data_IF_828856516103
#
_entry.id   IF_828856516103
#
_cell.length_a   1.000
_cell.length_b   1.000
_cell.length_c   1.000
_cell.angle_alpha   90.00
_cell.angle_beta   90.00
_cell.angle_gamma   90.00
#
_symmetry.space_group_name_H-M   'P 1'
#
loop_
_entity.id
_entity.type
_entity.pdbx_description
1 polymer ?
#
# COMPACT_ATOMS: atom_id res chain seq x y z
N UNK A 1 19.61 -16.45 57.85
CA UNK A 1 19.01 -14.71 57.82
C UNK A 1 18.16 -14.38 57.91
N UNK A 2 17.38 -13.85 57.93
CA UNK A 2 15.73 -13.39 57.94
C UNK A 2 15.84 -11.89 57.68
N UNK A 3 14.75 -11.38 57.36
CA UNK A 3 13.98 -10.48 57.21
C UNK A 3 12.78 -10.35 55.85
N UNK A 4 12.06 -10.46 56.33
CA UNK A 4 10.10 -10.11 56.96
C UNK A 4 9.52 -9.07 55.73
N UNK A 5 8.85 -9.55 55.73
CA UNK A 5 7.37 -8.77 54.74
C UNK A 5 6.68 -7.06 54.92
N UNK A 6 6.23 -7.00 53.99
CA UNK A 6 5.16 -5.89 53.94
C UNK A 6 4.23 -5.74 52.92
N UNK A 7 3.34 -6.41 52.83
CA UNK A 7 1.56 -6.13 51.79
C UNK A 7 1.03 -4.96 52.36
N UNK A 8 0.88 -3.68 51.76
CA UNK A 8 -0.34 -2.88 51.53
C UNK A 8 -1.03 -3.06 50.75
N UNK A 9 -2.59 -3.55 51.57
CA UNK A 9 -3.86 -3.10 51.12
C UNK A 9 -4.38 -1.77 51.52
N UNK A 10 -4.60 -0.66 49.92
CA UNK A 10 -5.90 0.36 50.66
C UNK A 10 -6.95 -0.41 49.62
N UNK A 11 -8.07 -0.33 49.93
CA UNK A 11 -9.67 0.13 49.68
C UNK A 11 -10.09 0.94 49.91
N UNK A 12 -11.58 1.08 49.53
CA UNK A 12 -12.12 2.95 49.46
C UNK A 12 -12.39 3.59 48.94
N UNK A 13 -13.24 4.02 47.94
CA UNK A 13 -14.70 4.08 47.99
C UNK A 13 -15.15 4.87 46.95
N UNK A 14 -16.34 4.69 46.13
CA UNK A 14 -16.95 5.37 45.14
C UNK A 14 -17.31 7.31 45.71
N UNK A 15 -17.67 8.58 45.48
CA UNK A 15 -18.85 8.60 45.20
C UNK A 15 -18.68 9.97 43.98
N UNK A 16 -20.14 10.20 43.60
CA UNK A 16 -20.54 10.96 42.61
C UNK A 16 -20.24 12.23 42.58
N UNK A 17 -20.86 13.46 41.48
CA UNK A 17 -21.06 14.95 41.63
C UNK A 17 -19.78 15.56 41.62
N UNK A 18 -19.15 16.72 41.01
CA UNK A 18 -18.87 17.68 40.53
C UNK A 18 -19.16 18.40 39.62
N UNK A 19 -20.07 19.39 39.06
CA UNK A 19 -20.44 19.77 37.77
C UNK A 19 -19.54 21.06 37.88
N UNK A 20 -18.63 21.01 36.68
CA UNK A 20 -17.67 21.90 36.31
C UNK A 20 -17.89 22.78 35.15
N UNK A 21 -18.24 24.15 35.56
CA UNK A 21 -19.23 25.03 34.17
C UNK A 21 -17.72 25.36 33.57
N UNK A 22 -18.21 25.03 32.47
CA UNK A 22 -17.60 25.88 30.94
C UNK A 22 -17.67 27.52 30.70
N UNK A 23 -16.98 28.36 31.13
CA UNK A 23 -17.32 29.46 30.24
C UNK A 23 -15.52 29.72 30.23
N UNK A 24 -14.66 29.55 29.23
CA UNK A 24 -14.20 31.15 28.39
C UNK A 24 -13.43 30.86 26.55
N UNK A 25 -14.13 31.56 26.26
CA UNK A 25 -14.04 31.61 24.73
C UNK A 25 -13.64 32.52 24.45
N UNK A 26 -12.79 33.22 23.90
CA UNK A 26 -12.05 34.25 23.43
C UNK A 26 -11.68 33.99 21.92
N UNK A 27 -13.28 34.93 21.59
CA UNK A 27 -13.42 35.17 19.90
C UNK A 27 -12.16 35.84 19.34
N UNK A 28 -11.63 35.87 18.27
CA UNK A 28 -10.91 37.07 17.60
C UNK A 28 -11.56 37.11 15.63
N UNK A 29 -12.38 38.41 15.91
CA UNK A 29 -12.69 38.84 14.91
C UNK A 29 -11.59 39.99 14.00
N UNK A 30 -10.55 39.76 13.22
CA UNK A 30 -10.57 40.75 12.24
C UNK A 30 -10.23 40.32 11.02
N UNK A 31 -10.96 40.91 9.74
CA UNK A 31 -10.54 40.94 8.15
C UNK A 31 -9.40 41.95 7.74
N UNK A 32 -8.89 41.42 6.94
CA UNK A 32 -7.47 41.61 6.11
C UNK A 32 -8.04 42.16 4.70
N UNK A 33 -8.36 43.24 4.49
CA UNK A 33 -8.72 43.96 2.81
C UNK A 33 -7.22 43.60 2.57
N UNK A 34 -7.19 42.63 1.17
CA UNK A 34 -6.11 43.23 0.07
C UNK A 34 -6.67 43.12 -0.82
N UNK A 35 -6.38 44.05 -1.59
CA UNK A 35 -7.05 44.87 -2.88
C UNK A 35 -6.00 43.91 -4.07
N UNK A 36 -6.47 43.48 -4.98
CA UNK A 36 -6.37 43.15 -6.33
C UNK A 36 -6.36 43.69 -7.65
N UNK A 37 -4.90 44.44 -7.90
CA UNK A 37 -4.75 45.11 -9.06
C UNK A 37 -4.66 43.89 -10.38
N UNK A 38 -5.38 43.67 -11.56
CA UNK A 38 -5.48 43.31 -12.43
C UNK A 38 -4.38 43.92 -13.57
N UNK A 39 -3.69 43.50 -14.25
CA UNK A 39 -3.49 43.53 -15.74
C UNK A 39 -3.15 42.32 -16.58
N UNK A 40 -4.04 42.14 -17.52
CA UNK A 40 -3.92 42.32 -18.55
C UNK A 40 -2.76 42.12 -19.79
N UNK A 41 -1.99 41.51 -20.58
CA UNK A 41 -2.47 40.97 -21.36
C UNK A 41 -1.36 40.32 -22.31
N UNK A 42 -2.18 38.63 -23.32
CA UNK A 42 -0.58 38.31 -24.01
C UNK A 42 -1.52 37.99 -24.98
N UNK A 43 -1.77 38.12 -26.05
CA UNK A 43 -2.36 36.96 -27.27
C UNK A 43 -1.55 36.11 -27.82
N UNK A 44 -1.86 34.86 -28.33
CA UNK A 44 -1.23 34.07 -29.51
C UNK A 44 -1.93 34.51 -30.43
N UNK A 45 -0.74 34.03 -31.73
CA UNK A 45 -1.05 33.58 -33.10
C UNK A 45 -0.57 32.91 -33.25
N UNK A 46 -0.89 31.11 -34.09
CA UNK A 46 -0.62 30.85 -34.88
C UNK A 46 -0.71 30.48 -36.60
N UNK A 47 -0.55 31.09 -37.14
CA UNK A 47 -1.03 31.12 -38.67
C UNK A 47 -0.33 29.45 -39.39
N UNK A 48 -1.74 28.79 -39.86
CA UNK A 48 -1.97 27.88 -40.48
C UNK A 48 -0.94 27.70 -41.89
N UNK A 49 -0.66 26.63 -42.23
CA UNK A 49 0.11 26.30 -43.90
C UNK A 49 -0.11 24.28 -44.00
N UNK A 50 -1.49 24.09 -44.74
CA UNK A 50 -1.83 22.68 -45.32
C UNK A 50 -1.30 22.97 -46.50
N UNK A 51 -0.52 21.45 -47.18
CA UNK A 51 -0.98 20.95 -48.12
C UNK A 51 -0.20 19.62 -48.29
N UNK A 52 -1.42 18.99 -48.93
CA UNK A 52 -1.52 18.02 -49.95
C UNK A 52 -0.80 16.63 -49.86
N UNK A 53 -1.33 15.37 -49.62
CA UNK A 53 -0.92 14.12 -49.92
C UNK A 53 -0.77 13.86 -51.50
N UNK A 54 -0.50 12.82 -52.33
CA UNK A 54 -0.94 11.96 -53.62
C UNK A 54 -1.05 10.52 -53.18
N UNK A 55 -2.12 9.62 -53.95
CA UNK A 55 -1.97 8.33 -53.36
C UNK A 55 -1.60 7.36 -55.13
N UNK A 56 -1.33 6.31 -54.05
CA UNK A 56 -0.41 5.44 -55.14
C UNK A 56 -1.43 3.99 -55.16
N UNK A 57 -2.05 3.48 -56.20
CA UNK A 57 -2.30 1.88 -56.57
C UNK A 57 -1.92 1.02 -56.68
N UNK A 58 -1.82 -0.32 -56.03
CA UNK A 58 -2.00 -1.35 -57.28
C UNK A 58 -1.76 -2.81 -56.72
N UNK A 59 -2.66 -3.64 -57.21
CA UNK A 59 -2.79 -4.85 -57.59
C UNK A 59 -3.32 -5.23 -56.21
N UNK A 60 -4.19 -6.59 -56.99
CA UNK A 60 -5.19 -7.72 -55.97
C UNK A 60 -4.24 -9.16 -56.38
N UNK A 61 -4.47 -9.78 -55.53
CA UNK A 61 -4.18 -11.20 -55.58
C UNK A 61 -5.03 -11.66 -54.80
N UNK A 62 -6.12 -13.07 -55.62
CA UNK A 62 -6.70 -13.83 -54.76
C UNK A 62 -6.36 -14.94 -54.29
N UNK A 63 -6.43 -15.55 -53.15
CA UNK A 63 -6.34 -16.67 -53.28
C UNK A 63 -7.06 -17.14 -52.24
N UNK A 64 -7.69 -18.60 -52.20
CA UNK A 64 -8.72 -19.25 -51.86
C UNK A 64 -7.95 -19.87 -50.22
N UNK A 65 -8.39 -19.73 -49.10
CA UNK A 65 -7.57 -21.02 -47.69
C UNK A 65 -9.14 -20.91 -47.08
N UNK A 66 -9.24 -22.47 -47.04
CA UNK A 66 -9.68 -22.90 -45.78
C UNK A 66 -10.01 -22.71 -44.62
N UNK A 67 -10.79 -22.59 -43.70
CA UNK A 67 -10.95 -22.52 -42.15
C UNK A 67 -10.15 -23.47 -41.18
N UNK A 68 -8.91 -23.90 -41.40
CA UNK A 68 -8.63 -24.62 -40.37
C UNK A 68 -8.51 -23.96 -38.70
N UNK A 69 -9.61 -24.34 -38.01
CA UNK A 69 -9.60 -23.72 -36.55
C UNK A 69 -8.08 -23.98 -36.02
N UNK A 70 -7.58 -22.45 -35.59
CA UNK A 70 -6.30 -22.26 -34.44
C UNK A 70 -7.26 -22.21 -33.09
N UNK A 71 -7.07 -22.90 -32.26
CA UNK A 71 -7.79 -23.08 -31.29
C UNK A 71 -5.72 -22.69 -30.58
N UNK A 72 -5.32 -21.38 -30.17
CA UNK A 72 -4.16 -21.46 -30.01
C UNK A 72 -4.69 -20.41 -28.13
N UNK A 73 -4.63 -21.01 -26.92
CA UNK A 73 -4.75 -20.41 -26.06
C UNK A 73 -3.56 -20.12 -25.97
N UNK A 74 -2.87 -18.69 -25.71
CA UNK A 74 -1.38 -17.93 -25.39
C UNK A 74 -1.26 -18.66 -24.43
N UNK A 75 0.16 -19.46 -24.17
CA UNK A 75 1.01 -19.51 -23.57
C UNK A 75 1.63 -18.33 -23.05
N UNK A 76 1.43 -18.36 -21.58
CA UNK A 76 1.79 -16.78 -20.89
C UNK A 76 2.86 -16.81 -21.10
N UNK A 77 4.19 -16.28 -21.27
CA UNK A 77 5.66 -16.41 -21.63
C UNK A 77 5.63 -16.04 -19.87
N UNK A 78 6.18 -17.14 -19.12
CA UNK A 78 7.05 -15.97 -17.98
C UNK A 78 7.95 -14.74 -18.05
N UNK A 79 7.19 -13.86 -17.53
CA UNK A 79 8.19 -12.82 -17.84
C UNK A 79 9.34 -12.27 -16.31
N UNK A 80 10.32 -12.03 -16.50
CA UNK A 80 11.01 -12.16 -15.78
C UNK A 80 10.66 -10.87 -14.72
N UNK A 81 10.87 -10.87 -13.71
CA UNK A 81 10.42 -9.74 -12.98
C UNK A 81 11.12 -8.32 -12.47
N UNK A 82 10.18 -7.69 -13.00
CA UNK A 82 11.26 -5.77 -12.49
C UNK A 82 11.84 -6.42 -11.01
N UNK A 83 12.90 -5.61 -10.73
CA UNK A 83 13.19 -5.43 -9.38
C UNK A 83 13.28 -3.69 -8.88
N UNK A 84 13.00 -3.79 -7.90
CA UNK A 84 13.44 -1.81 -7.29
C UNK A 84 13.64 -2.34 -6.10
N UNK A 85 15.39 -2.24 -6.21
CA UNK A 85 15.85 -2.55 -4.59
C UNK A 85 15.70 -1.34 -3.47
N UNK A 86 15.40 -1.13 -2.69
CA UNK A 86 15.31 -0.44 -1.09
C UNK A 86 16.23 -0.52 0.00
N UNK A 87 17.54 0.37 -0.65
CA UNK A 87 18.94 0.14 -0.29
C UNK A 87 18.70 0.88 1.86
N UNK A 88 18.87 -0.42 2.35
CA UNK A 88 19.34 -0.19 4.06
C UNK A 88 20.27 -0.74 4.68
N UNK A 89 21.60 -0.91 3.62
CA UNK A 89 22.69 -1.43 4.04
C UNK A 89 21.87 -3.46 4.45
N UNK A 90 22.57 -3.93 5.76
CA UNK A 90 22.10 -5.24 5.90
C UNK A 90 20.28 -5.59 5.81
N UNK A 91 19.88 -4.27 5.71
CA UNK A 91 18.34 -4.50 5.87
C UNK A 91 18.38 -4.10 4.55
N UNK A 92 18.17 -4.04 3.63
CA UNK A 92 17.82 -4.08 2.12
C UNK A 92 16.93 -5.24 1.46
N UNK A 93 15.90 -4.55 0.56
CA UNK A 93 15.19 -5.58 0.28
C UNK A 93 14.97 -5.42 -1.64
N UNK A 94 14.44 -6.67 -1.79
CA UNK A 94 14.01 -6.24 -3.20
C UNK A 94 12.19 -6.36 -3.22
N UNK A 95 11.78 -5.33 -4.28
CA UNK A 95 10.64 -5.52 -4.36
C UNK A 95 9.90 -5.92 -5.90
N UNK A 96 9.75 -6.52 -6.37
CA UNK A 96 9.19 -7.48 -7.43
C UNK A 96 7.79 -6.96 -7.81
N UNK A 97 8.03 -6.85 -9.26
CA UNK A 97 7.02 -6.50 -10.37
C UNK A 97 6.87 -7.27 -10.90
N UNK A 98 5.38 -7.44 -11.44
CA UNK A 98 5.00 -8.13 -12.78
C UNK A 98 3.75 -8.94 -13.10
N UNK A 99 3.54 -9.48 -13.75
CA UNK A 99 2.27 -10.10 -14.09
C UNK A 99 2.75 -11.96 -13.43
N UNK A 100 1.53 -12.39 -13.00
CA UNK A 100 1.92 -13.93 -12.52
C UNK A 100 2.86 -14.37 -11.78
N UNK A 101 3.06 -13.45 -10.77
CA UNK A 101 4.21 -13.52 -10.03
C UNK A 101 4.01 -14.50 -9.02
N UNK A 102 2.15 -14.73 -8.32
CA UNK A 102 1.98 -15.38 -7.44
C UNK A 102 2.05 -16.56 -7.67
N UNK A 103 2.63 -17.68 -9.31
CA UNK A 103 2.78 -18.29 -9.31
C UNK A 103 4.03 -18.95 -9.67
N UNK A 104 5.00 -17.99 -9.99
CA UNK A 104 6.36 -18.11 -9.34
C UNK A 104 7.23 -18.14 -8.11
N UNK A 105 6.68 -19.71 -7.49
CA UNK A 105 6.78 -19.89 -6.27
C UNK A 105 8.17 -19.46 -5.64
N UNK A 106 9.12 -19.98 -6.84
CA UNK A 106 10.86 -19.31 -6.02
C UNK A 106 10.99 -18.14 -5.43
N UNK A 107 10.16 -17.08 -6.09
CA UNK A 107 9.89 -15.56 -5.54
C UNK A 107 10.02 -16.03 -4.12
N UNK A 108 8.78 -16.68 -3.78
CA UNK A 108 8.23 -16.52 -2.06
C UNK A 108 9.31 -17.15 -1.46
N UNK A 109 9.75 -18.13 -1.81
CA UNK A 109 10.03 -19.58 -0.78
C UNK A 109 11.55 -18.94 -0.86
N UNK A 110 12.40 -18.53 -1.81
CA UNK A 110 14.10 -17.60 -1.29
C UNK A 110 13.83 -16.74 -0.05
N UNK A 111 13.08 -16.30 0.35
CA UNK A 111 12.72 -15.00 1.43
C UNK A 111 11.93 -15.60 2.69
N UNK A 112 11.78 -17.39 2.88
CA UNK A 112 11.57 -17.80 3.63
C UNK A 112 12.70 -18.48 4.28
N UNK A 113 13.21 -18.25 5.49
CA UNK A 113 14.09 -18.39 6.34
C UNK A 113 13.88 -19.83 7.26
N UNK A 114 12.65 -19.76 7.40
CA UNK A 114 12.32 -21.05 8.48
C UNK A 114 11.38 -22.03 7.80
N UNK A 115 10.87 -22.69 8.63
CA UNK A 115 10.08 -23.96 8.45
C UNK A 115 8.26 -23.35 8.32
N UNK A 116 7.97 -22.62 8.96
CA UNK A 116 6.72 -22.07 9.88
C UNK A 116 6.35 -20.94 8.93
N UNK A 117 5.20 -20.91 8.01
CA UNK A 117 4.51 -19.49 7.36
C UNK A 117 3.23 -19.15 8.09
N UNK A 118 3.13 -18.25 8.52
CA UNK A 118 1.94 -17.50 8.93
C UNK A 118 1.25 -16.41 7.84
N UNK A 119 0.19 -16.83 6.91
CA UNK A 119 -0.66 -16.01 6.12
C UNK A 119 -1.52 -15.53 6.90
N UNK A 120 -1.22 -13.72 7.23
CA UNK A 120 -2.29 -12.78 7.50
C UNK A 120 -3.07 -12.02 6.51
N UNK A 121 -4.66 -12.11 6.09
CA UNK A 121 -5.10 -11.64 5.56
C UNK A 121 -6.95 -11.73 6.02
N UNK A 122 -7.30 -10.78 5.32
CA UNK A 122 -8.75 -10.62 5.71
C UNK A 122 -10.01 -11.49 4.85
N UNK A 123 -11.22 -11.01 5.40
CA UNK A 123 -12.33 -11.52 4.31
C UNK A 123 -12.68 -11.50 3.16
N UNK A 124 -12.02 -10.37 2.32
CA UNK A 124 -12.44 -10.38 1.08
C UNK A 124 -11.58 -10.70 0.11
N UNK A 125 -9.95 -10.86 0.41
CA UNK A 125 -8.71 -11.33 -0.10
C UNK A 125 -8.86 -12.79 -0.07
N UNK A 126 -8.93 -13.28 1.08
CA UNK A 126 -8.54 -14.95 1.47
C UNK A 126 -9.37 -15.67 0.42
N UNK A 127 -10.85 -15.32 -0.22
CA UNK A 127 -11.42 -17.09 -0.92
C UNK A 127 -10.40 -16.03 -2.79
N UNK A 128 -9.88 -15.12 -2.72
CA UNK A 128 -9.33 -14.42 -4.31
C UNK A 128 -7.92 -15.11 -4.43
N UNK A 129 -7.35 -14.83 -2.98
CA UNK A 129 -5.74 -15.18 -3.24
C UNK A 129 -5.40 -16.05 -2.29
N UNK A 130 -5.97 -16.36 -1.28
CA UNK A 130 -5.07 -17.41 -0.03
C UNK A 130 -4.96 -18.55 -0.20
N UNK A 131 -5.90 -19.60 -1.37
CA UNK A 131 -4.85 -20.86 -1.50
C UNK A 131 -3.67 -20.59 -2.75
N UNK A 132 -3.71 -19.77 -3.67
CA UNK A 132 -2.87 -19.58 -4.84
C UNK A 132 -1.83 -19.31 -3.34
N UNK A 133 -1.55 -17.81 -2.72
CA UNK A 133 -0.32 -18.02 -2.40
C UNK A 133 0.28 -19.25 -1.20
N UNK A 134 -0.82 -20.05 -0.51
CA UNK A 134 -0.14 -21.09 -0.32
C UNK A 134 0.39 -22.54 -1.07
N UNK A 135 -0.28 -22.34 -2.16
CA UNK A 135 0.03 -23.25 -3.11
C UNK A 135 1.44 -23.01 -3.17
N UNK A 136 1.75 -21.87 -3.85
CA UNK A 136 2.96 -20.91 -3.80
C UNK A 136 4.22 -21.16 -2.92
N UNK A 137 3.88 -21.17 -1.74
CA UNK A 137 4.81 -21.13 -0.56
C UNK A 137 5.12 -22.91 -0.52
N UNK A 138 4.34 -23.32 -0.81
CA UNK A 138 4.51 -24.98 -0.31
C UNK A 138 4.54 -25.95 -1.13
N UNK A 139 4.58 -25.74 -2.76
CA UNK A 139 5.03 -26.37 -3.93
C UNK A 139 6.15 -26.84 -4.09
N UNK A 140 6.38 -28.09 -4.18
CA UNK A 140 7.95 -28.42 -4.08
C UNK A 140 8.71 -28.56 -3.10
N UNK A 141 8.17 -27.47 -2.17
CA UNK A 141 8.70 -27.46 -0.93
C UNK A 141 8.21 -28.08 0.47
N UNK A 142 8.55 -29.73 0.83
CA UNK A 142 8.18 -30.34 2.07
C UNK A 142 8.33 -29.87 3.08
N UNK A 143 9.32 -28.66 3.32
CA UNK A 143 9.72 -28.56 4.43
C UNK A 143 9.12 -27.42 5.27
N UNK A 144 8.06 -26.74 4.51
CA UNK A 144 7.49 -25.59 4.72
C UNK A 144 5.65 -25.83 5.20
N UNK A 145 5.80 -25.75 6.01
CA UNK A 145 4.20 -25.65 6.76
C UNK A 145 3.83 -24.31 6.94
N UNK A 146 2.25 -24.18 6.64
CA UNK A 146 1.63 -23.14 6.16
C UNK A 146 0.29 -22.72 7.27
N UNK A 147 0.28 -21.73 8.46
CA UNK A 147 -1.20 -21.56 8.84
C UNK A 147 -1.36 -20.25 8.44
N UNK A 148 -2.81 -19.69 8.43
CA UNK A 148 -3.43 -18.62 8.23
C UNK A 148 -4.20 -17.94 9.49
N UNK A 149 -4.55 -17.08 9.14
CA UNK A 149 -5.02 -15.76 9.96
C UNK A 149 -6.30 -15.10 8.83
N UNK A 150 -7.50 -15.24 9.22
CA UNK A 150 -8.30 -14.10 8.41
C UNK A 150 -9.21 -13.07 9.64
N UNK A 151 -8.39 -11.83 9.16
CA UNK A 151 -9.11 -10.88 9.84
C UNK A 151 -10.22 -10.34 9.29
N UNK A 152 -11.39 -9.46 9.95
CA UNK A 152 -12.31 -8.86 9.50
C UNK A 152 -11.52 -7.79 8.43
N UNK A 153 -12.21 -7.12 7.20
CA UNK A 153 -12.38 -6.09 6.03
C UNK A 153 -12.30 -4.91 6.48
N UNK A 154 -11.82 -3.83 6.59
CA UNK A 154 -11.48 -2.81 6.68
C UNK A 154 -10.88 -1.46 7.34
N UNK A 155 -10.47 -0.28 7.28
CA UNK A 155 -10.19 0.32 8.16
C UNK A 155 -10.54 0.36 9.45
N UNK A 156 -11.80 0.52 10.06
CA UNK A 156 -12.07 -0.13 11.48
C UNK A 156 -11.78 -0.77 12.43
N UNK A 157 -11.27 -1.86 11.55
CA UNK A 157 -10.30 -2.91 11.95
C UNK A 157 -8.73 -2.87 12.26
N UNK A 158 -8.75 -2.00 11.84
CA UNK A 158 -6.91 -1.90 12.07
C UNK A 158 -6.88 -1.23 13.53
N UNK A 159 -6.87 -2.08 14.43
CA UNK A 159 -6.52 -2.12 15.37
C UNK A 159 -6.23 -3.28 16.86
N UNK A 160 -5.88 -2.49 18.39
CA UNK A 160 -5.22 -3.62 18.71
C UNK A 160 -5.59 -4.95 18.73
N UNK A 161 -7.41 -4.78 19.24
CA UNK A 161 -8.35 -5.69 19.67
C UNK A 161 -8.40 -6.97 17.94
N UNK A 162 -8.12 -6.48 16.76
CA UNK A 162 -8.02 -7.37 15.76
C UNK A 162 -6.48 -7.82 15.49
N UNK A 163 -5.53 -6.51 15.48
CA UNK A 163 -3.94 -7.40 15.87
C UNK A 163 -3.97 -8.79 16.46
N UNK A 164 -4.64 -8.68 17.72
CA UNK A 164 -4.18 -9.69 19.05
C UNK A 164 -5.04 -11.08 18.28
N UNK A 165 -5.65 -11.21 17.14
CA UNK A 165 -6.05 -12.22 16.60
C UNK A 165 -5.04 -12.82 16.07
N UNK A 166 -4.21 -12.02 15.47
CA UNK A 166 -2.56 -12.69 15.17
C UNK A 166 -1.92 -12.87 15.98
N UNK A 167 -1.71 -12.44 17.14
CA UNK A 167 -0.86 -13.29 18.39
C UNK A 167 -1.52 -14.22 19.09
N UNK A 168 -2.43 -14.47 18.76
CA UNK A 168 -3.31 -16.00 19.41
C UNK A 168 -2.91 -16.76 18.66
N UNK A 169 -3.18 -16.80 17.33
CA UNK A 169 -3.20 -17.71 16.65
C UNK A 169 -1.74 -18.31 16.38
N UNK A 170 -0.70 -17.17 16.24
CA UNK A 170 0.60 -17.61 16.16
C UNK A 170 1.13 -18.50 17.28
N UNK A 171 0.30 -17.97 18.83
CA UNK A 171 0.94 -18.77 19.50
C UNK A 171 0.18 -20.34 19.75
N UNK A 172 -0.99 -20.04 19.40
CA UNK A 172 -1.75 -21.33 19.30
C UNK A 172 -0.87 -22.43 18.58
N UNK A 173 -0.40 -22.26 17.23
CA UNK A 173 0.40 -23.08 16.47
C UNK A 173 1.25 -22.76 16.64
N UNK A 174 2.13 -22.68 18.03
CA UNK A 174 3.43 -22.22 18.77
C UNK A 174 4.46 -22.60 17.45
N UNK A 175 4.33 -21.11 16.92
CA UNK A 175 5.21 -20.14 16.16
C UNK A 175 5.93 -19.99 16.78
N UNK A 176 7.83 -20.12 15.84
CA UNK A 176 8.43 -19.32 16.82
C UNK A 176 9.50 -18.61 15.69
N UNK A 177 11.01 -18.28 16.71
CA UNK A 177 11.87 -17.07 16.19
C UNK A 177 11.75 -16.95 14.23
N UNK A 178 11.56 -18.38 14.24
CA UNK A 178 12.24 -18.50 12.75
C UNK A 178 10.55 -18.47 11.81
N UNK A 179 9.74 -18.42 12.56
CA UNK A 179 8.81 -18.18 11.24
C UNK A 179 8.74 -17.21 10.40
N UNK A 180 7.94 -17.59 9.11
CA UNK A 180 7.76 -16.03 8.33
C UNK A 180 6.04 -15.09 8.42
N UNK A 181 5.62 -14.44 8.47
CA UNK A 181 4.54 -13.80 8.32
C UNK A 181 4.45 -13.17 7.18
N UNK A 182 3.28 -13.44 6.30
CA UNK A 182 2.60 -13.35 4.88
C UNK A 182 1.56 -12.32 4.98
N UNK A 183 1.88 -11.11 4.55
CA UNK A 183 0.72 -9.78 4.48
C UNK A 183 0.04 -10.15 3.44
N UNK A 184 -1.19 -10.79 2.94
CA UNK A 184 -2.04 -10.88 1.80
C UNK A 184 -2.89 -9.75 1.73
N UNK A 185 -3.01 -8.91 1.17
CA UNK A 185 -3.89 -7.81 1.07
C UNK A 185 -3.58 -6.10 1.26
N UNK A 186 -4.48 -5.47 0.61
CA UNK A 186 -3.89 -3.46 0.90
C UNK A 186 -3.31 -3.18 2.26
N UNK A 187 -3.14 -1.89 2.58
CA UNK A 187 -2.63 -1.81 3.29
C UNK A 187 -2.62 -1.42 4.63
N UNK A 188 -4.00 -1.68 5.10
CA UNK A 188 -4.45 -2.44 6.48
C UNK A 188 -3.93 -3.84 6.69
N UNK A 189 -4.27 -4.48 5.94
CA UNK A 189 -3.31 -5.49 6.13
C UNK A 189 -1.90 -5.99 6.89
N UNK A 190 -0.81 -4.94 5.58
CA UNK A 190 0.39 -4.92 5.24
C UNK A 190 0.84 -4.01 6.53
N UNK A 191 -0.23 -2.89 7.11
CA UNK A 191 0.14 -2.75 8.44
C UNK A 191 0.29 -3.43 9.91
N UNK A 192 -1.03 -4.05 9.62
CA UNK A 192 -1.01 -4.60 10.95
C UNK A 192 -0.23 -6.24 10.67
N UNK A 193 0.34 -6.75 9.63
CA UNK A 193 0.96 -8.08 9.80
C UNK A 193 2.36 -7.68 10.13
N UNK A 194 2.55 -6.41 9.25
CA UNK A 194 4.42 -5.97 9.47
C UNK A 194 4.47 -5.55 11.23
N UNK A 195 2.93 -4.98 11.97
CA UNK A 195 3.36 -4.49 13.15
C UNK A 195 3.66 -6.09 14.28
N UNK A 196 2.68 -6.79 14.00
CA UNK A 196 2.28 -7.86 14.53
C UNK A 196 3.72 -8.64 14.39
N UNK A 197 4.43 -8.63 12.94
CA UNK A 197 5.53 -9.40 12.81
C UNK A 197 6.98 -8.64 13.75
N UNK A 198 6.58 -7.19 14.06
CA UNK A 198 7.35 -6.69 14.62
C UNK A 198 7.50 -6.74 15.96
N UNK A 199 6.61 -7.40 16.55
CA UNK A 199 6.02 -6.91 18.01
C UNK A 199 6.56 -8.53 18.54
N UNK A 200 5.48 -9.79 17.57
CA UNK A 200 5.91 -11.28 17.87
C UNK A 200 6.92 -12.03 18.20
N UNK A 201 7.12 -12.10 19.60
CA UNK A 201 8.67 -12.77 20.09
C UNK A 201 9.74 -11.63 20.06
N UNK A 202 9.38 -10.23 19.89
CA UNK A 202 10.31 -9.17 19.19
C UNK A 202 10.97 -9.01 18.38
N UNK A 203 10.13 -9.35 17.22
CA UNK A 203 10.48 -9.45 16.20
C UNK A 203 10.57 -11.19 15.02
N UNK A 204 9.68 -11.43 13.83
CA UNK A 204 10.08 -12.23 13.26
C UNK A 204 9.64 -11.85 11.87
N UNK A 205 10.80 -12.60 10.81
CA UNK A 205 10.59 -12.20 9.21
C UNK A 205 9.05 -11.95 8.71
N UNK A 206 8.86 -11.03 7.94
CA UNK A 206 7.71 -11.14 7.03
C UNK A 206 8.18 -10.78 5.96
N UNK A 207 7.07 -10.96 5.26
CA UNK A 207 6.54 -10.23 3.48
C UNK A 207 5.18 -10.35 3.06
N UNK A 208 5.63 -9.06 2.18
CA UNK A 208 4.26 -8.19 1.77
C UNK A 208 3.97 -8.68 -0.03
N UNK A 209 2.73 -8.71 0.72
CA UNK A 209 1.87 -9.33 -1.36
C UNK A 209 0.98 -8.16 -0.89
N UNK A 210 0.65 -7.32 -1.23
CA UNK A 210 0.44 -5.97 -1.79
C UNK A 210 -0.78 -6.08 -3.01
N UNK A 211 -1.97 -6.20 -2.85
CA UNK A 211 -3.26 -6.41 -3.34
C UNK A 211 -4.20 -5.21 -4.14
N UNK A 212 -3.64 -3.52 -3.63
CA UNK A 212 -4.54 -3.25 -3.78
C UNK A 212 -3.23 -1.51 -4.53
N UNK A 213 -3.96 -0.77 -5.96
CA UNK A 213 -2.89 0.23 -6.00
C UNK A 213 -1.73 0.80 -4.79
N UNK A 214 -2.85 1.42 -4.18
CA UNK A 214 -2.55 1.94 -2.49
C UNK A 214 -1.44 0.84 -2.13
N UNK A 215 -1.44 -0.01 -2.10
CA UNK A 215 -0.52 -0.80 -1.50
C UNK A 215 0.53 -1.17 -2.08
N UNK A 216 0.87 -1.48 -3.43
CA UNK A 216 1.38 -1.06 -4.07
C UNK A 216 2.46 -0.09 -5.11
N UNK A 217 1.94 1.13 -4.64
CA UNK A 217 2.84 2.24 -4.45
C UNK A 217 3.12 2.58 -3.82
N UNK A 218 3.04 2.82 -2.18
CA UNK A 218 2.92 3.29 -1.18
C UNK A 218 3.15 2.41 0.06
N UNK A 219 2.08 1.86 0.64
CA UNK A 219 2.19 1.28 2.31
C UNK A 219 3.09 0.36 2.16
N UNK A 220 3.40 -0.71 1.48
CA UNK A 220 3.87 -1.77 1.27
C UNK A 220 5.56 -1.33 1.17
N UNK A 221 5.95 0.11 0.95
CA UNK A 221 7.58 0.14 1.06
C UNK A 221 7.81 0.85 2.12
N UNK A 222 9.30 0.94 2.35
CA UNK A 222 9.49 1.72 3.56
C UNK A 222 9.82 1.21 4.95
N UNK A 223 8.89 0.78 5.49
CA UNK A 223 8.54 -0.15 6.84
C UNK A 223 8.08 0.49 7.93
N UNK A 224 7.02 1.37 7.90
CA UNK A 224 6.13 1.80 8.41
C UNK A 224 5.66 0.98 8.37
N UNK A 225 4.84 0.64 9.84
CA UNK A 225 3.64 -0.72 10.03
C UNK A 225 3.05 0.52 11.60
N UNK A 226 1.62 -0.66 11.76
CA UNK A 226 0.98 0.11 12.85
C UNK A 226 -0.41 -0.06 12.53
N UNK A 227 -1.20 0.28 13.86
CA UNK A 227 -2.93 0.74 13.85
C UNK A 227 -3.02 1.66 14.28
N UNK A 228 -4.30 1.97 14.34
CA UNK A 228 -5.33 3.22 14.54
C UNK A 228 -5.60 3.00 16.44
N UNK A 229 -5.32 4.25 16.78
CA UNK A 229 -6.09 4.69 18.27
C UNK A 229 -7.32 5.29 17.87
N UNK A 230 -8.29 5.49 18.87
CA UNK A 230 -9.49 5.67 18.47
C UNK A 230 -9.57 7.46 18.09
N UNK A 231 -8.32 7.99 19.50
CA UNK A 231 -7.81 9.39 19.00
C UNK A 231 -6.71 9.93 17.67
N UNK A 232 -6.41 9.07 16.87
CA UNK A 232 -5.80 9.31 15.88
C UNK A 232 -5.02 7.81 15.10
N UNK A 233 -5.28 8.23 13.35
CA UNK A 233 -4.61 7.41 12.95
C UNK A 233 -3.02 7.27 12.76
N UNK A 234 -2.33 5.37 12.99
CA UNK A 234 -1.04 5.19 12.54
C UNK A 234 -0.23 5.49 14.02
N UNK A 235 -1.07 5.98 15.22
CA UNK A 235 -0.38 6.53 16.58
C UNK A 235 0.89 4.99 16.89
N UNK A 236 0.08 3.84 16.82
CA UNK A 236 1.06 3.20 17.60
C UNK A 236 1.30 2.04 16.13
N UNK A 237 2.81 1.75 16.33
CA UNK A 237 3.50 1.02 15.34
C UNK A 237 5.03 0.74 15.58
N UNK A 238 5.77 0.30 14.24
CA UNK A 238 6.92 -0.10 14.06
C UNK A 238 7.89 0.51 12.77
N UNK A 239 8.39 1.10 13.08
CA UNK A 239 9.65 0.84 11.65
C UNK A 239 10.20 -0.63 11.21
N UNK A 240 9.54 -1.39 11.00
CA UNK A 240 9.63 -2.74 10.61
C UNK A 240 9.99 -2.90 8.99
N UNK A 241 11.39 -3.46 8.41
CA UNK A 241 11.24 -4.14 7.28
C UNK A 241 11.01 -5.43 6.44
N UNK A 242 10.59 -5.47 5.33
CA UNK A 242 9.70 -7.07 4.71
C UNK A 242 11.46 -7.79 4.40
N UNK A 243 11.08 -8.59 4.24
CA UNK A 243 12.44 -9.97 3.28
C UNK A 243 11.85 -9.49 1.80
N UNK A 244 10.90 -9.26 1.52
CA UNK A 244 10.43 -9.06 0.06
C UNK A 244 8.86 -8.41 -0.48
N UNK A 245 8.70 -7.19 -1.35
CA UNK A 245 7.49 -7.14 -1.34
C UNK A 245 7.08 -8.07 -3.05
N UNK A 246 5.94 -9.03 -2.91
CA UNK A 246 5.70 -9.27 -4.11
C UNK A 246 4.76 -8.79 -4.58
N UNK A 247 4.96 -7.91 -6.03
CA UNK A 247 3.81 -7.34 -6.63
C UNK A 247 3.18 -8.15 -8.04
N UNK A 248 2.21 -8.88 -7.68
CA UNK A 248 1.61 -9.38 -9.12
C UNK A 248 0.37 -8.34 -9.49
N UNK A 249 0.93 -7.75 -10.79
CA UNK A 249 -0.36 -6.82 -11.13
C UNK A 249 -1.63 -7.75 -11.28
N UNK A 250 -1.82 -8.59 -11.46
CA UNK A 250 -3.22 -9.76 -12.13
C UNK A 250 -4.15 -9.23 -10.57
N UNK A 251 -3.31 -9.11 -9.53
CA UNK A 251 -4.12 -9.31 -8.26
C UNK A 251 -5.12 -7.83 -8.55
N UNK A 252 -4.77 -6.56 -9.26
CA UNK A 252 -5.71 -5.23 -9.51
C UNK A 252 -6.60 -6.01 -10.43
N UNK A 253 -7.09 -7.34 -10.81
CA UNK A 253 -7.87 -7.49 -11.76
C UNK A 253 -9.00 -7.73 -11.30
N UNK A 254 -9.29 -7.99 -10.09
CA UNK A 254 -10.62 -7.82 -9.33
C UNK A 254 -10.74 -6.46 -7.92
N UNK A 255 -9.96 -5.43 -8.39
CA UNK A 255 -9.71 -4.37 -6.89
C UNK A 255 -10.94 -3.24 -7.76
N UNK A 256 -11.98 -3.02 -6.89
CA UNK A 256 -13.44 -2.23 -7.43
C UNK A 256 -12.50 -0.92 -7.62
N UNK A 257 -12.83 -0.10 -8.98
CA UNK A 257 -12.83 0.96 -9.54
C UNK A 257 -12.54 2.26 -8.37
N UNK A 258 -13.65 2.35 -7.67
CA UNK A 258 -13.14 3.46 -6.42
C UNK A 258 -11.87 3.27 -5.69
N UNK A 259 -11.52 2.00 -5.39
CA UNK A 259 -10.17 1.19 -4.92
C UNK A 259 -8.77 1.75 -5.27
N UNK A 260 -8.63 1.57 -6.74
CA UNK A 260 -7.67 2.06 -7.85
C UNK A 260 -7.63 2.96 -8.13
N UNK A 261 -8.96 4.22 -7.80
CA UNK A 261 -8.59 5.34 -7.97
C UNK A 261 -8.43 5.90 -6.47
N UNK A 262 -8.93 5.94 -5.59
CA UNK A 262 -7.85 5.88 -4.49
C UNK A 262 -6.50 5.58 -4.41
N UNK A 263 -6.33 4.49 -4.61
CA UNK A 263 -4.49 4.38 -5.27
C UNK A 263 -3.90 5.37 -5.91
N UNK A 264 -4.54 5.87 -7.17
CA UNK A 264 -4.13 6.73 -7.73
C UNK A 264 -3.21 8.29 -7.11
N UNK A 265 -3.98 8.52 -6.25
CA UNK A 265 -4.15 9.60 -5.35
C UNK A 265 -2.57 9.79 -5.09
N UNK A 266 -1.50 8.76 -4.76
CA UNK A 266 -0.31 8.25 -4.12
C UNK A 266 0.48 8.53 -5.35
N UNK A 267 0.01 7.98 -6.44
CA UNK A 267 0.86 8.03 -7.37
C UNK A 267 0.78 9.57 -7.97
N UNK A 268 0.02 10.18 -8.39
CA UNK A 268 0.09 11.49 -8.17
C UNK A 268 0.85 12.38 -7.48
N UNK A 269 0.69 11.67 -6.18
CA UNK A 269 1.59 12.71 -4.86
C UNK A 269 2.95 12.48 -5.23
N UNK A 270 3.40 11.68 -5.65
CA UNK A 270 5.22 11.46 -6.03
C UNK A 270 5.82 12.70 -7.24
N UNK A 271 4.71 12.06 -8.22
CA UNK A 271 5.28 13.51 -9.28
C UNK A 271 5.17 15.20 -8.74
N UNK A 272 4.13 15.21 -8.24
CA UNK A 272 4.24 16.61 -7.40
C UNK A 272 5.10 16.60 -5.83
N UNK A 273 5.71 16.23 -5.25
CA UNK A 273 6.68 16.23 -4.23
C UNK A 273 8.14 16.37 -5.15
N UNK A 274 8.76 15.03 -6.16
CA UNK A 274 9.56 15.56 -6.80
C UNK A 274 9.88 15.33 -8.13
N UNK A 275 8.85 14.80 -8.71
CA UNK A 275 9.11 14.06 -10.05
C UNK A 275 8.20 14.49 -10.91
N UNK A 276 8.82 15.39 -11.78
CA UNK A 276 7.78 16.69 -12.69
C UNK A 276 7.75 15.61 -13.83
N UNK A 277 8.84 14.70 -14.29
CA UNK A 277 8.76 14.09 -15.44
C UNK A 277 7.36 12.63 -15.33
N UNK A 278 7.64 12.73 -14.50
CA UNK A 278 6.63 11.26 -13.55
C UNK A 278 5.22 12.11 -14.09
N UNK A 279 5.27 13.23 -13.12
CA UNK A 279 3.63 14.07 -13.28
C UNK A 279 3.43 14.61 -14.69
N UNK A 280 4.35 14.62 -15.01
CA UNK A 280 3.36 15.11 -16.61
C UNK A 280 3.83 13.41 -17.23
N UNK A 281 3.77 12.55 -17.72
CA UNK A 281 3.94 11.79 -18.06
C UNK A 281 2.15 10.84 -17.62
N UNK A 282 2.43 11.32 -16.00
CA UNK A 282 0.67 10.49 -15.65
C UNK A 282 -0.42 11.40 -16.02
N UNK A 283 -0.37 12.94 -16.76
CA UNK A 283 -1.25 12.97 -17.55
C UNK A 283 -1.31 12.91 -18.60
N UNK A 284 -0.54 12.61 -19.35
CA UNK A 284 -0.73 11.67 -21.00
C UNK A 284 -1.03 10.14 -20.39
N UNK A 285 -1.37 9.77 -19.53
CA UNK A 285 -1.83 8.57 -19.18
C UNK A 285 -2.61 7.96 -18.29
N UNK A 286 -3.22 9.02 -17.74
CA UNK A 286 -4.31 8.66 -17.16
C UNK A 286 -5.26 7.92 -17.38
N UNK A 287 -6.04 7.78 -18.78
CA UNK A 287 -6.86 7.51 -19.46
C UNK A 287 -6.57 5.69 -19.40
N UNK A 288 -5.58 5.30 -19.34
CA UNK A 288 -4.91 3.91 -19.91
C UNK A 288 -4.43 3.20 -18.26
N UNK A 289 -4.23 4.53 -17.26
CA UNK A 289 -4.34 3.63 -15.78
C UNK A 289 -5.62 3.34 -15.11
N UNK A 290 -6.54 4.21 -15.57
CA UNK A 290 -8.20 4.28 -14.91
C UNK A 290 -8.53 3.00 -16.26
N UNK A 291 -8.14 2.68 -17.12
CA UNK A 291 -8.56 1.39 -17.92
C UNK A 291 -7.75 0.50 -17.81
N UNK A 292 -6.86 0.25 -17.25
CA UNK A 292 -5.95 -1.31 -16.81
C UNK A 292 -5.37 -1.71 -17.15
N UNK A 293 -4.35 -0.75 -18.41
CA UNK A 293 -3.41 -1.08 -19.06
C UNK A 293 -2.15 -1.47 -18.59
N UNK A 294 -2.07 -2.74 -18.51
CA UNK A 294 -0.80 -3.38 -17.84
C UNK A 294 0.37 -3.20 -17.74
N UNK A 295 0.77 -1.91 -19.38
CA UNK A 295 2.06 -1.48 -19.45
C UNK A 295 2.16 -0.05 -18.42
N UNK A 296 1.55 0.64 -18.66
CA UNK A 296 1.00 1.95 -17.90
C UNK A 296 1.05 1.64 -16.45
N UNK A 297 0.50 0.51 -16.07
CA UNK A 297 0.35 0.18 -14.59
C UNK A 297 1.48 -0.50 -14.51
N UNK A 298 2.46 -1.04 -14.95
CA UNK A 298 3.71 -1.64 -14.18
C UNK A 298 4.70 -0.63 -13.64
N UNK A 299 4.44 0.47 -15.47
CA UNK A 299 5.21 1.88 -14.92
C UNK A 299 5.13 2.30 -13.96
N UNK A 300 3.42 2.85 -13.77
CA UNK A 300 3.71 3.55 -12.98
C UNK A 300 4.05 3.11 -10.90
N UNK A 301 3.76 1.62 -11.12
CA UNK A 301 4.03 1.06 -9.96
C UNK A 301 5.78 0.93 -9.89
N UNK A 302 5.94 0.86 -10.74
CA UNK A 302 8.15 0.64 -10.85
C UNK A 302 8.57 2.26 -10.48
N UNK A 303 7.95 3.43 -10.98
CA UNK A 303 8.71 4.29 -10.79
C UNK A 303 7.75 5.09 -9.49
N UNK A 304 6.71 4.56 -8.80
CA UNK A 304 6.50 4.64 -7.33
C UNK A 304 7.06 4.46 -6.52
N UNK A 305 7.32 3.24 -6.35
CA UNK A 305 8.42 2.48 -5.80
C UNK A 305 9.78 2.70 -5.85
N UNK A 306 9.93 3.45 -6.85
CA UNK A 306 11.33 4.56 -7.41
C UNK A 306 11.94 5.43 -6.15
N UNK A 307 10.76 6.22 -6.54
CA UNK A 307 10.61 7.40 -5.32
C UNK A 307 10.38 6.90 -4.01
N UNK A 308 9.75 6.35 -3.43
CA UNK A 308 9.40 6.07 -2.19
C UNK A 308 10.74 5.33 -1.87
N UNK A 309 11.49 4.30 -2.53
CA UNK A 309 12.57 3.68 -2.24
C UNK A 309 14.22 4.62 -1.69
N UNK A 310 14.14 5.58 -2.92
CA UNK A 310 15.19 6.83 -2.56
C UNK A 310 15.02 7.32 -1.58
N UNK A 311 13.50 7.80 -1.31
CA UNK A 311 13.49 8.82 0.05
C UNK A 311 13.94 8.10 1.46
N UNK A 312 13.17 6.91 1.08
CA UNK A 312 13.39 5.50 2.70
C UNK A 312 14.78 5.39 3.01
N UNK A 313 15.52 5.13 1.63
CA UNK A 313 17.24 4.85 1.64
C UNK A 313 17.45 6.09 2.31
N UNK A 314 17.15 7.34 1.95
CA UNK A 314 17.72 8.56 2.51
C UNK A 314 17.44 9.10 3.86
N UNK A 315 16.06 8.42 4.32
CA UNK A 315 15.67 8.93 5.70
C UNK A 315 14.34 7.69 5.94
N UNK A 316 15.27 6.83 6.78
CA UNK A 316 14.44 5.80 6.71
C UNK A 316 13.23 5.82 8.44
N UNK A 317 13.62 6.71 8.94
CA UNK A 317 13.13 6.63 10.23
C UNK A 317 12.47 8.17 10.31
N UNK A 318 11.92 9.11 8.94
CA UNK A 318 11.74 10.43 9.23
C UNK A 318 12.26 11.59 9.92
N UNK A 319 12.94 11.66 9.90
CA UNK A 319 13.74 13.01 10.76
C UNK A 319 13.97 13.67 10.02
N UNK A 320 13.72 13.89 8.46
CA UNK A 320 13.37 15.38 7.65
C UNK A 320 13.07 14.96 5.92
N UNK A 321 13.29 14.71 5.28
CA UNK A 321 12.99 14.15 3.83
C UNK A 321 12.00 13.24 4.06
N UNK A 322 11.86 12.08 4.30
CA UNK A 322 10.41 11.04 4.40
C UNK A 322 9.41 12.04 4.95
N UNK A 323 9.01 13.52 5.51
CA UNK A 323 7.88 14.14 5.88
C UNK A 323 7.33 14.53 4.30
N UNK A 324 7.96 14.48 3.49
CA UNK A 324 7.27 15.48 1.93
C UNK A 324 6.48 13.97 1.31
N UNK A 325 6.93 13.16 1.58
CA UNK A 325 5.76 12.13 1.55
C UNK A 325 4.64 12.30 2.55
N UNK A 326 3.73 12.89 2.95
CA UNK A 326 2.96 13.66 3.76
C UNK A 326 2.51 14.75 3.39
N UNK A 327 2.61 15.12 1.84
CA UNK A 327 1.48 16.22 1.06
C UNK A 327 0.47 15.59 1.09
N UNK A 328 -0.86 16.58 1.18
CA UNK A 328 -2.07 16.30 2.05
C UNK A 328 -2.56 15.50 2.78
N UNK A 329 -1.47 14.66 3.44
CA UNK A 329 -2.32 13.88 4.58
C UNK A 329 -2.16 14.55 6.24
N UNK A 330 -1.74 15.43 6.40
CA UNK A 330 -2.60 16.46 7.60
C UNK A 330 -4.04 16.76 7.63
N UNK A 331 -4.40 17.50 6.23
CA UNK A 331 -5.90 17.50 6.03
C UNK A 331 -6.72 16.14 5.61
N UNK A 332 -5.99 15.17 5.15
CA UNK A 332 -6.48 13.56 4.90
C UNK A 332 -6.44 13.20 6.17
N UNK A 333 -5.98 12.96 7.21
CA UNK A 333 -6.06 12.28 8.16
C UNK A 333 -7.58 13.23 8.92
N UNK A 334 -7.44 14.39 8.74
CA UNK A 334 -8.44 15.18 9.43
C UNK A 334 -10.15 14.81 9.09
N UNK A 335 -10.14 14.42 7.54
CA UNK A 335 -11.21 14.06 7.10
C UNK A 335 -11.91 12.77 7.56
N UNK A 336 -10.49 11.89 7.33
CA UNK A 336 -11.16 10.15 7.87
C UNK A 336 -11.19 10.29 9.29
N UNK A 337 -10.42 11.10 10.31
CA UNK A 337 -11.18 11.29 11.57
C UNK A 337 -12.14 11.70 11.78
N UNK A 338 -12.50 12.96 11.04
CA UNK A 338 -14.13 13.75 11.48
C UNK A 338 -14.79 13.05 10.67
N UNK A 339 -14.77 12.62 9.68
CA UNK A 339 -15.58 11.59 9.20
C UNK A 339 -16.53 10.10 9.77
N UNK A 340 -14.89 9.67 10.02
CA UNK A 340 -15.43 8.32 10.43
C UNK A 340 -14.25 7.66 9.86
N UNK A 341 -13.68 6.49 10.39
CA UNK A 341 -12.95 5.38 9.29
C UNK A 341 -13.66 4.91 8.39
N UNK A 342 -13.49 4.66 7.03
CA UNK A 342 -13.99 3.95 6.02
C UNK A 342 -14.98 4.68 5.52
N UNK A 343 -15.45 5.54 5.62
CA UNK A 343 -16.90 6.16 4.64
C UNK A 343 -15.87 7.29 3.59
N UNK A 344 -14.65 8.10 3.68
CA UNK A 344 -13.85 8.26 2.96
C UNK A 344 -13.10 7.28 2.41
N UNK A 345 -12.26 6.74 1.60
CA UNK A 345 -11.26 5.85 1.45
C UNK A 345 -9.81 7.23 1.19
N UNK A 346 -8.57 6.27 1.88
CA UNK A 346 -7.64 6.98 2.32
C UNK A 346 -7.05 8.08 1.14
N UNK A 347 -6.84 7.47 -0.04
CA UNK A 347 -6.52 8.38 -1.26
C UNK A 347 -7.78 9.45 -1.83
N UNK A 348 -8.87 9.06 -1.43
CA UNK A 348 -9.72 10.11 -1.88
C UNK A 348 -9.59 11.38 -0.49
N UNK A 349 -9.22 11.25 0.61
CA UNK A 349 -9.42 12.16 1.71
C UNK A 349 -7.92 12.91 1.31
N UNK A 350 -6.40 12.19 0.57
CA UNK A 350 -4.96 12.71 0.40
C UNK A 350 -5.19 13.26 -0.67
N UNK A 351 -6.25 13.01 -1.55
CA UNK A 351 -6.30 13.78 -2.96
C UNK A 351 -7.48 15.04 -2.75
N UNK A 352 -8.10 15.18 -1.61
CA UNK A 352 -8.78 16.19 -1.20
C UNK A 352 -7.61 17.07 -0.67
N UNK A 353 -7.28 16.99 0.23
CA UNK A 353 -5.80 17.19 1.40
C UNK A 353 -4.86 17.69 0.54
N UNK A 354 -4.38 17.45 -0.68
CA UNK A 354 -3.09 17.58 -2.05
C UNK A 354 -3.55 18.92 -2.20
N UNK A 355 -5.12 19.39 -2.40
CA UNK A 355 -5.84 20.78 -3.28
C UNK A 355 -5.72 21.67 -2.13
N UNK A 356 -5.84 21.19 -1.08
CA UNK A 356 -5.95 22.16 0.11
C UNK A 356 -4.35 23.03 0.72
#
# INVERSE_FOLDING_TARGET
MACATNAISLSLSSNPNSKLSSDFIPKLNRPVNVSLCASTSAELDPGRLFLSRPIGLSRRICANATPVMDQSVGERSSSVPTIVEVDLGNRSYPIYIGSGLLDQHELLQKHVHGKKVLVVTNTTIAPLYLDKVVDALTKGNPNVSVENVILPDGEKYKNMETLMKVFDKAIESRLDRRCTFVALGGGVIGDMCGFAAAAFLRGVNFIQIPTTVMAQVDSSVGGKTGINHPLGKNLIGAFYQPQCVLIDTDTLSTLPDRELASGLAEVIKYGLIRDAEFFEWQEKNMEKLMARDPDAFAYAIKRSCENKAEVVSLDEKESGLRATLNLGHTFGHAIETGFGYGEWLHGEAVAAGTVM
#
